data_IF_811445514025
#
_entry.id   IF_811445514025
#
_cell.length_a   1.000
_cell.length_b   1.000
_cell.length_c   1.000
_cell.angle_alpha   90.00
_cell.angle_beta   90.00
_cell.angle_gamma   90.00
#
_symmetry.space_group_name_H-M   'P 1'
#
loop_
_entity.id
_entity.type
_entity.pdbx_description
1 polymer ?
#
# COMPACT_ATOMS: atom_id res chain seq x y z
N UNK A 1 -21.94 -0.95 7.84
CA UNK A 1 -21.18 -0.37 6.86
C UNK A 1 -19.63 -0.06 7.10
N UNK A 2 -18.70 -0.43 5.63
CA UNK A 2 -17.37 -0.31 6.15
C UNK A 2 -16.93 1.18 5.39
N UNK A 3 -15.47 1.42 5.91
CA UNK A 3 -15.09 2.22 5.04
C UNK A 3 -13.68 2.25 4.66
N UNK A 4 -12.38 3.05 4.37
CA UNK A 4 -11.22 3.02 4.17
C UNK A 4 -10.73 4.50 4.65
N UNK A 5 -9.45 4.59 5.11
CA UNK A 5 -8.83 6.20 5.38
C UNK A 5 -7.54 5.85 4.78
N UNK A 6 -6.95 5.98 3.27
CA UNK A 6 -6.05 6.29 2.04
C UNK A 6 -5.62 7.54 2.90
N UNK A 7 -4.06 6.85 3.28
CA UNK A 7 -2.65 8.35 3.35
C UNK A 7 -2.71 9.77 2.51
N UNK A 8 -3.39 9.55 1.34
CA UNK A 8 -3.19 10.54 0.35
C UNK A 8 -4.55 10.46 -1.01
N UNK A 9 -5.06 11.35 -1.77
CA UNK A 9 -5.25 11.14 -2.86
C UNK A 9 -4.87 11.29 -3.95
N UNK A 10 -3.97 10.64 -4.85
CA UNK A 10 -3.25 11.40 -5.92
C UNK A 10 -4.14 11.78 -7.32
N UNK A 11 -4.31 12.92 -7.44
CA UNK A 11 -5.25 13.01 -8.51
C UNK A 11 -6.38 12.98 -9.09
N UNK A 12 -6.56 12.03 -10.15
CA UNK A 12 -8.32 11.82 -10.08
C UNK A 12 -8.33 10.20 -9.72
N UNK A 13 -7.46 9.51 -10.19
CA UNK A 13 -7.37 8.06 -10.04
C UNK A 13 -6.37 7.36 -8.99
N UNK A 14 -5.75 7.94 -8.36
CA UNK A 14 -4.43 7.97 -7.25
C UNK A 14 -4.93 7.77 -6.42
N UNK A 15 -4.20 6.67 -5.29
CA UNK A 15 -4.16 6.78 -3.65
C UNK A 15 -2.42 6.66 -3.43
N UNK A 16 -2.16 7.00 -2.29
CA UNK A 16 -1.28 6.31 -1.16
C UNK A 16 -1.31 5.72 0.15
N UNK A 17 -0.80 5.35 -0.13
CA UNK A 17 -0.31 4.56 1.53
C UNK A 17 0.80 3.96 2.30
N UNK A 18 1.17 4.66 2.90
CA UNK A 18 2.54 4.78 3.81
C UNK A 18 3.04 4.71 5.06
N UNK A 19 3.80 3.44 4.62
CA UNK A 19 4.55 2.81 6.67
C UNK A 19 5.66 3.56 6.28
N UNK A 20 6.03 3.61 7.60
CA UNK A 20 7.39 3.67 8.24
C UNK A 20 7.82 2.41 9.17
N UNK A 21 8.16 1.75 8.71
CA UNK A 21 8.72 -0.08 9.28
C UNK A 21 9.93 0.43 10.24
N UNK A 22 10.32 -0.59 10.87
CA UNK A 22 11.52 -1.42 11.74
C UNK A 22 12.43 -1.20 10.21
N UNK A 23 13.61 -0.74 10.50
CA UNK A 23 15.00 -0.82 9.32
C UNK A 23 14.85 -2.73 8.40
N UNK A 24 14.74 -3.58 9.46
CA UNK A 24 14.87 -4.63 8.71
C UNK A 24 14.15 -4.91 7.73
N UNK A 25 12.98 -4.69 8.52
CA UNK A 25 11.40 -4.60 7.54
C UNK A 25 11.15 -3.81 6.05
N UNK A 26 11.92 -2.31 6.57
CA UNK A 26 12.23 -1.76 4.92
C UNK A 26 12.87 -2.32 3.83
N UNK A 27 14.10 -2.85 4.75
CA UNK A 27 15.13 -3.64 3.81
C UNK A 27 14.92 -4.49 3.37
N UNK A 28 13.57 -5.11 3.82
CA UNK A 28 13.09 -6.70 2.99
C UNK A 28 12.54 -6.08 2.03
N UNK A 29 11.33 -5.03 2.50
CA UNK A 29 10.76 -4.90 1.25
C UNK A 29 11.31 -4.32 0.37
N UNK A 30 12.58 -3.41 0.65
CA UNK A 30 13.68 -2.72 -0.95
C UNK A 30 13.94 -4.22 -1.74
N UNK A 31 14.78 -4.67 -0.78
CA UNK A 31 15.04 -6.12 -2.11
C UNK A 31 14.34 -6.76 -2.57
N UNK A 32 13.02 -7.58 -1.66
CA UNK A 32 12.11 -8.27 -2.50
C UNK A 32 11.02 -7.45 -3.45
N UNK A 33 10.88 -6.46 -3.20
CA UNK A 33 9.34 -6.06 -3.69
C UNK A 33 8.28 -6.61 -3.70
N UNK A 34 8.21 -7.15 -2.32
CA UNK A 34 7.04 -7.84 -1.80
C UNK A 34 6.31 -7.31 -0.69
N UNK A 35 5.09 -6.61 -1.41
CA UNK A 35 4.12 -5.82 -0.14
C UNK A 35 3.49 -7.00 0.66
N UNK A 36 3.69 -6.93 1.81
CA UNK A 36 2.82 -7.67 2.74
C UNK A 36 1.26 -8.28 2.47
N UNK A 37 0.84 -8.99 2.50
CA UNK A 37 -0.47 -9.85 1.36
C UNK A 37 -1.90 -8.47 2.72
N UNK A 38 -1.44 -8.31 4.04
CA UNK A 38 -2.41 -7.92 4.79
C UNK A 38 -2.35 -6.20 3.96
N UNK A 39 -1.50 -5.26 3.56
CA UNK A 39 -1.49 -4.21 2.99
C UNK A 39 -1.85 -4.22 1.64
N UNK A 40 -1.99 -5.20 0.66
CA UNK A 40 -2.46 -5.30 -0.56
C UNK A 40 -3.26 -5.48 -0.10
N UNK A 41 -4.53 -6.19 0.91
CA UNK A 41 -5.28 -6.15 1.18
C UNK A 41 -6.33 -4.46 1.58
N UNK A 42 -5.20 -4.08 2.47
CA UNK A 42 -5.68 -2.96 2.35
C UNK A 42 -6.32 -2.02 1.53
N UNK A 43 -4.81 -1.81 0.66
CA UNK A 43 -5.18 -1.17 -0.78
C UNK A 43 -6.40 -1.69 -1.54
N UNK A 44 -6.34 -2.68 -1.85
CA UNK A 44 -7.25 -2.85 -2.76
C UNK A 44 -8.97 -2.80 -1.76
N UNK A 45 -9.02 -2.77 -0.70
CA UNK A 45 -10.63 -2.46 -0.15
C UNK A 45 -10.43 -0.60 -0.27
N UNK A 46 -9.23 -0.06 -0.30
CA UNK A 46 -9.59 1.49 0.01
C UNK A 46 -9.77 2.11 -1.45
N UNK A 47 -9.11 0.99 -2.78
CA UNK A 47 -9.50 1.42 -3.71
C UNK A 47 -10.81 0.74 -4.00
N UNK A 48 -11.42 0.00 -3.60
CA UNK A 48 -13.05 -0.83 -3.64
C UNK A 48 -13.95 0.62 -3.24
N UNK A 49 -13.58 1.33 -1.90
CA UNK A 49 -14.33 2.71 -1.46
C UNK A 49 -14.55 3.68 -1.92
N UNK A 50 -13.31 3.84 -2.87
CA UNK A 50 -12.75 5.32 -3.33
C UNK A 50 -13.01 4.82 -4.98
N UNK A 51 -13.08 3.99 -5.72
CA UNK A 51 -13.28 4.09 -7.12
C UNK A 51 -11.95 3.74 -7.77
N UNK A 52 -10.67 4.05 -7.26
CA UNK A 52 -9.55 4.70 -7.64
C UNK A 52 -8.64 3.23 -8.01
N UNK A 53 -8.23 3.64 -8.89
CA UNK A 53 -7.49 2.86 -10.62
C UNK A 53 -6.44 1.99 -9.61
N UNK A 54 -5.10 2.48 -8.80
CA UNK A 54 -4.25 2.25 -8.48
C UNK A 54 -3.83 2.80 -6.93
N UNK A 55 -3.02 2.66 -6.38
CA UNK A 55 -2.59 2.97 -4.75
C UNK A 55 -0.84 2.99 -5.22
N UNK A 56 -0.01 4.03 -4.69
CA UNK A 56 1.22 4.39 -4.56
C UNK A 56 1.73 3.59 -2.85
N UNK A 57 1.86 2.23 -2.93
CA UNK A 57 2.78 1.75 -1.67
C UNK A 57 3.91 2.38 -1.30
N UNK A 58 4.12 3.25 -0.53
CA UNK A 58 5.62 3.55 0.06
C UNK A 58 5.95 3.37 1.48
N UNK A 59 7.12 2.74 1.38
CA UNK A 59 7.60 2.40 2.31
C UNK A 59 8.98 3.74 2.59
N UNK A 60 9.06 4.37 3.59
CA UNK A 60 10.39 5.37 4.27
C UNK A 60 10.82 4.76 5.53
N UNK A 61 12.19 4.80 5.75
CA UNK A 61 12.31 4.96 6.88
C UNK A 61 13.90 6.18 6.70
N UNK A 62 13.79 6.92 7.97
CA UNK A 62 14.46 8.59 8.16
C UNK A 62 16.21 7.94 8.70
N UNK A 63 16.02 6.70 9.04
CA UNK A 63 17.60 6.09 9.66
C UNK A 63 18.47 6.06 8.97
N UNK A 64 18.11 5.68 7.90
CA UNK A 64 18.92 5.67 6.71
C UNK A 64 19.86 6.61 6.73
N UNK A 65 21.23 6.99 6.81
CA UNK A 65 21.99 8.38 6.49
C UNK A 65 23.23 8.62 5.40
N UNK A 66 23.83 9.87 5.17
CA UNK A 66 25.03 9.85 4.74
C UNK A 66 24.89 9.00 3.40
N UNK A 67 25.92 7.93 2.95
CA UNK A 67 26.03 7.28 1.72
C UNK A 67 24.53 5.98 1.49
N UNK A 68 23.88 6.01 2.56
CA UNK A 68 22.81 5.02 2.60
C UNK A 68 21.51 5.30 2.52
N UNK A 69 21.67 7.13 2.27
CA UNK A 69 20.34 8.58 1.99
C UNK A 69 19.20 7.80 1.04
N UNK A 70 20.02 7.09 -0.29
CA UNK A 70 19.16 6.47 -1.30
C UNK A 70 18.48 5.58 -0.87
N UNK A 71 18.40 4.64 0.37
CA UNK A 71 17.55 3.67 0.94
C UNK A 71 16.65 4.63 1.29
N UNK A 72 16.35 5.57 1.90
CA UNK A 72 15.19 6.21 2.58
C UNK A 72 13.80 6.44 2.25
N UNK A 73 13.38 5.52 1.28
CA UNK A 73 12.23 5.63 0.14
C UNK A 73 12.14 4.89 -0.61
N UNK A 74 11.21 3.73 -0.67
CA UNK A 74 10.57 2.55 -1.80
C UNK A 74 9.66 3.21 -2.08
N UNK A 75 9.04 2.53 -3.11
CA UNK A 75 8.18 3.75 -3.80
C UNK A 75 7.51 2.40 -4.82
N UNK A 76 6.18 1.80 -4.75
CA UNK A 76 5.75 0.31 -5.73
C UNK A 76 4.32 0.96 -5.89
N UNK A 77 3.89 0.90 -7.57
CA UNK A 77 2.63 1.15 -7.88
C UNK A 77 2.11 -0.10 -7.59
N UNK A 78 0.68 -0.13 -7.24
CA UNK A 78 -0.06 -1.33 -6.80
C UNK A 78 -1.22 -0.65 -7.25
N UNK A 79 -1.63 -2.11 -8.70
CA UNK A 79 -2.99 -1.53 -9.37
C UNK A 79 -4.15 -2.17 -8.67
N UNK A 80 -5.30 -1.46 -8.94
CA UNK A 80 -6.54 -2.16 -8.97
C UNK A 80 -6.84 -3.56 -9.30
N UNK A 81 -7.18 -4.55 -8.71
CA UNK A 81 -7.79 -5.85 -9.11
C UNK A 81 -9.17 -6.09 -8.71
N UNK A 82 -10.28 -5.83 -9.38
CA UNK A 82 -11.47 -6.52 -9.26
C UNK A 82 -11.32 -7.60 -8.94
N UNK A 83 -11.19 -8.35 -9.45
CA UNK A 83 -11.34 -10.01 -8.98
C UNK A 83 -10.95 -10.28 -7.60
N UNK A 84 -9.39 -9.58 -6.99
CA UNK A 84 -9.49 -9.89 -5.55
C UNK A 84 -10.61 -9.15 -4.35
N UNK A 85 -10.53 -8.21 -5.46
CA UNK A 85 -11.46 -6.94 -4.18
C UNK A 85 -12.93 -7.54 -4.02
N UNK A 86 -13.80 -8.17 -5.23
CA UNK A 86 -14.91 -9.02 -5.00
C UNK A 86 -14.73 -10.54 -4.10
N UNK A 87 -14.03 -10.84 -4.69
CA UNK A 87 -13.28 -12.29 -3.57
C UNK A 87 -13.48 -11.39 -2.44
N UNK A 88 -12.58 -10.84 -1.81
CA UNK A 88 -12.53 -10.36 -0.29
C UNK A 88 -13.51 -9.90 -0.09
N UNK A 89 -14.84 -8.82 -0.82
CA UNK A 89 -16.22 -8.48 -0.24
C UNK A 89 -16.85 -9.61 0.12
N UNK A 90 -17.01 -10.77 -0.80
CA UNK A 90 -17.65 -12.11 -0.56
C UNK A 90 -17.89 -12.38 0.73
N UNK A 91 -16.31 -12.81 1.01
CA UNK A 91 -16.02 -13.24 2.39
C UNK A 91 -16.43 -12.28 3.78
N UNK A 92 -16.10 -10.90 3.42
CA UNK A 92 -16.22 -9.80 4.41
C UNK A 92 -17.71 -9.84 5.28
N UNK A 93 -18.61 -9.81 3.85
CA UNK A 93 -20.11 -9.84 3.98
C UNK A 93 -20.78 -11.08 5.03
N UNK A 94 -19.85 -11.57 5.68
CA UNK A 94 -20.03 -12.89 6.91
C UNK A 94 -19.80 -12.58 8.08
N UNK A 95 -19.43 -11.25 8.34
CA UNK A 95 -18.19 -10.94 9.47
C UNK A 95 -19.70 -9.84 9.63
#
# INVERSE_FOLDING_TARGET
>A
MAGASPNGLIGENGLTEIKCPQSVNHLRFWMTEKVKPEYLAQMQFQMACTGRQWCDFMSYDPRFAGQSAHLRLKVQRIHRNDEQIESSIKQWKHF
#
